data_IF_612153680645
#
_entry.id   IF_612153680645
#
_cell.length_a   1.000
_cell.length_b   1.000
_cell.length_c   1.000
_cell.angle_alpha   90.00
_cell.angle_beta   90.00
_cell.angle_gamma   90.00
#
_symmetry.space_group_name_H-M   'P 1'
#
loop_
_entity.id
_entity.type
_entity.pdbx_description
1 polymer ?
#
# COMPACT_ATOMS: atom_id res chain seq x y z
N UNK A 1 -87.31 90.38 -62.72
CA UNK A 1 -87.43 89.09 -61.35
C UNK A 1 -85.59 88.48 -61.21
N UNK A 2 -85.02 87.52 -60.59
CA UNK A 2 -84.04 87.28 -60.18
C UNK A 2 -82.83 86.83 -61.29
N UNK A 3 -81.54 86.79 -61.55
CA UNK A 3 -80.25 86.51 -62.14
C UNK A 3 -80.19 85.54 -61.49
N UNK A 4 -79.71 84.64 -62.65
CA UNK A 4 -78.43 83.75 -63.02
C UNK A 4 -77.62 82.89 -62.16
N UNK A 5 -77.47 81.80 -62.55
CA UNK A 5 -75.92 80.93 -62.84
C UNK A 5 -75.20 80.63 -62.01
N UNK A 6 -74.50 79.66 -62.52
CA UNK A 6 -73.62 78.67 -61.21
C UNK A 6 -71.99 78.40 -62.23
N UNK A 7 -71.17 78.12 -61.11
CA UNK A 7 -69.82 78.45 -61.20
C UNK A 7 -69.05 79.33 -59.57
N UNK A 8 -68.16 78.81 -58.65
CA UNK A 8 -67.44 77.98 -58.53
C UNK A 8 -66.85 77.75 -57.32
N UNK A 9 -66.22 76.60 -56.44
CA UNK A 9 -66.02 75.26 -57.12
C UNK A 9 -64.48 75.28 -56.28
N UNK A 10 -64.39 73.93 -55.83
CA UNK A 10 -62.73 73.20 -55.34
C UNK A 10 -62.65 73.70 -53.81
N UNK A 11 -61.71 72.50 -52.71
CA UNK A 11 -61.92 73.27 -51.57
C UNK A 11 -61.23 71.64 -50.95
N UNK A 12 -59.67 71.70 -50.56
CA UNK A 12 -59.14 70.54 -49.93
C UNK A 12 -59.13 70.31 -48.20
N UNK A 13 -59.43 69.47 -47.99
CA UNK A 13 -58.87 69.76 -46.35
C UNK A 13 -58.51 68.21 -46.25
N UNK A 14 -57.42 67.82 -45.64
CA UNK A 14 -56.29 66.68 -45.51
C UNK A 14 -57.46 65.94 -43.85
N UNK A 15 -57.75 64.68 -43.81
CA UNK A 15 -58.11 63.90 -42.91
C UNK A 15 -56.36 62.94 -41.94
N UNK A 16 -55.82 63.58 -41.51
CA UNK A 16 -54.78 63.15 -40.47
C UNK A 16 -55.29 61.74 -39.75
N UNK A 17 -54.86 60.28 -40.44
CA UNK A 17 -54.61 59.27 -39.66
C UNK A 17 -53.64 59.17 -38.44
N UNK A 18 -54.00 58.93 -37.26
CA UNK A 18 -53.51 58.76 -36.59
C UNK A 18 -51.91 57.63 -36.79
N UNK A 19 -51.47 57.18 -36.83
CA UNK A 19 -50.11 56.13 -36.59
C UNK A 19 -50.07 56.02 -34.99
N UNK A 20 -50.33 54.71 -34.80
CA UNK A 20 -50.09 54.36 -33.50
C UNK A 20 -48.85 54.18 -33.38
N UNK A 21 -48.32 54.41 -31.93
CA UNK A 21 -46.64 54.25 -31.47
C UNK A 21 -46.30 52.95 -31.63
N UNK A 22 -45.92 52.40 -32.62
CA UNK A 22 -45.15 51.06 -32.59
C UNK A 22 -44.01 51.05 -31.10
N UNK A 23 -44.04 50.56 -29.93
CA UNK A 23 -42.94 50.48 -29.37
C UNK A 23 -41.79 49.32 -29.25
N UNK A 24 -41.12 50.40 -29.61
CA UNK A 24 -39.52 49.56 -30.14
C UNK A 24 -38.91 49.32 -28.29
N UNK A 25 -39.32 48.16 -28.05
CA UNK A 25 -38.61 47.88 -26.43
C UNK A 25 -37.65 47.12 -27.19
N UNK A 26 -36.35 47.94 -26.79
CA UNK A 26 -35.26 47.67 -26.92
C UNK A 26 -34.91 46.17 -25.19
N UNK A 27 -35.02 45.34 -25.86
CA UNK A 27 -34.94 44.13 -25.01
C UNK A 27 -33.35 43.93 -25.11
N UNK A 28 -32.85 44.81 -24.31
CA UNK A 28 -31.31 44.60 -23.40
C UNK A 28 -31.17 44.43 -22.31
N UNK A 29 -32.28 42.68 -22.18
CA UNK A 29 -31.67 42.12 -20.68
C UNK A 29 -30.39 41.43 -21.53
N UNK A 30 -29.41 41.34 -21.55
CA UNK A 30 -28.26 40.47 -21.31
C UNK A 30 -28.77 38.79 -20.23
N UNK A 31 -29.60 38.23 -20.88
CA UNK A 31 -29.97 37.11 -20.42
C UNK A 31 -28.94 35.93 -20.53
N UNK A 32 -27.66 35.98 -19.27
CA UNK A 32 -27.21 34.89 -19.16
C UNK A 32 -27.78 33.59 -18.81
N UNK A 33 -28.42 32.78 -19.77
CA UNK A 33 -28.78 31.72 -20.04
C UNK A 33 -27.67 30.54 -19.03
N UNK A 34 -27.96 30.47 -18.08
CA UNK A 34 -27.15 29.24 -18.07
C UNK A 34 -26.97 27.71 -18.92
N UNK A 35 -26.00 27.96 -19.88
CA UNK A 35 -25.72 26.87 -20.07
C UNK A 35 -26.13 25.39 -19.07
N UNK A 36 -26.79 24.25 -19.99
CA UNK A 36 -26.59 23.13 -18.86
C UNK A 36 -25.81 22.50 -18.87
N UNK A 37 -24.84 22.35 -18.23
CA UNK A 37 -22.97 21.63 -18.08
C UNK A 37 -23.68 20.47 -18.75
N UNK A 38 -23.01 19.73 -19.78
CA UNK A 38 -22.93 18.69 -20.28
C UNK A 38 -22.47 17.50 -19.06
N UNK A 39 -23.12 16.59 -19.40
CA UNK A 39 -22.25 15.08 -18.82
C UNK A 39 -20.91 15.06 -18.53
N UNK A 40 -19.62 15.58 -17.14
CA UNK A 40 -18.52 15.46 -17.47
C UNK A 40 -18.20 13.63 -16.90
N UNK A 41 -17.50 12.72 -17.85
CA UNK A 41 -17.01 12.11 -17.31
C UNK A 41 -15.61 11.70 -16.82
N UNK A 42 -15.05 12.09 -15.57
CA UNK A 42 -13.86 12.20 -15.05
C UNK A 42 -13.07 10.31 -15.90
N UNK A 43 -11.54 10.49 -16.00
CA UNK A 43 -11.15 9.58 -15.94
C UNK A 43 -9.45 9.63 -15.85
N UNK A 44 -9.37 9.27 -14.13
CA UNK A 44 -8.04 9.09 -13.49
C UNK A 44 -6.53 8.25 -14.23
N UNK A 45 -5.73 9.41 -14.41
CA UNK A 45 -4.20 8.58 -15.30
C UNK A 45 -3.68 8.81 -14.00
N UNK A 46 -3.25 7.69 -13.06
CA UNK A 46 -2.31 7.94 -12.32
C UNK A 46 -0.78 7.41 -12.62
N UNK A 47 0.23 8.17 -12.26
CA UNK A 47 1.23 7.48 -12.65
C UNK A 47 2.12 8.16 -11.25
N UNK A 48 3.55 7.71 -11.13
CA UNK A 48 5.03 7.44 -10.56
C UNK A 48 5.89 9.03 -10.55
N UNK A 49 6.15 10.07 -9.42
CA UNK A 49 6.36 11.17 -9.80
C UNK A 49 7.35 11.35 -8.53
N UNK A 50 7.97 12.78 -8.02
CA UNK A 50 8.52 12.92 -7.15
C UNK A 50 9.62 12.03 -6.31
N UNK A 51 10.52 10.90 -7.21
CA UNK A 51 11.35 10.82 -7.05
C UNK A 51 11.95 11.06 -5.63
N UNK A 52 12.52 10.60 -4.50
CA UNK A 52 13.76 10.72 -3.37
C UNK A 52 14.33 9.29 -3.08
N UNK A 53 15.21 9.30 -3.28
CA UNK A 53 16.27 8.31 -2.40
C UNK A 53 17.11 8.55 -1.12
N UNK A 54 17.01 7.75 -0.63
CA UNK A 54 17.87 7.53 1.12
C UNK A 54 18.93 6.27 0.74
N UNK A 55 20.17 7.45 1.30
CA UNK A 55 21.36 5.91 1.16
C UNK A 55 22.33 6.02 2.40
N UNK A 56 23.51 5.45 2.35
CA UNK A 56 24.46 5.74 3.63
C UNK A 56 24.50 6.97 3.77
N UNK A 57 24.89 8.20 3.26
CA UNK A 57 25.39 9.10 3.35
C UNK A 57 24.38 9.83 3.85
N UNK A 58 22.89 10.06 3.48
CA UNK A 58 21.70 10.62 4.25
C UNK A 58 22.02 9.89 5.93
N UNK A 59 22.38 8.56 6.42
CA UNK A 59 22.41 8.48 7.53
C UNK A 59 23.51 8.57 8.38
N UNK A 60 24.91 9.77 7.63
CA UNK A 60 25.62 9.98 8.37
C UNK A 60 26.70 8.84 7.69
N UNK A 61 26.83 8.28 7.13
CA UNK A 61 28.25 7.55 5.94
C UNK A 61 28.21 6.14 7.08
N UNK A 62 26.39 5.48 7.42
CA UNK A 62 26.39 4.43 8.28
C UNK A 62 25.72 3.46 6.93
N UNK A 63 26.82 1.88 7.04
CA UNK A 63 26.10 1.32 5.84
C UNK A 63 24.55 0.77 5.79
N UNK A 64 23.47 0.84 5.14
CA UNK A 64 22.72 0.67 4.51
C UNK A 64 21.83 -0.50 3.82
N UNK A 65 21.83 -1.19 4.31
CA UNK A 65 20.64 -2.58 3.18
C UNK A 65 19.32 -2.87 3.92
N UNK A 66 18.35 -2.41 3.40
CA UNK A 66 17.17 -2.87 3.76
C UNK A 66 16.29 -3.53 2.90
N UNK A 67 16.23 -4.57 4.04
CA UNK A 67 15.67 -5.96 3.54
C UNK A 67 14.43 -6.28 3.70
N UNK A 68 13.80 -5.52 4.62
CA UNK A 68 12.11 -5.39 4.48
C UNK A 68 12.11 -3.64 5.44
N UNK A 69 10.53 -3.61 5.40
CA UNK A 69 9.98 -2.23 6.17
C UNK A 69 8.97 -2.70 6.64
N UNK A 70 8.40 -1.58 7.32
CA UNK A 70 6.83 -1.76 8.10
C UNK A 70 6.65 -0.13 8.21
N UNK A 71 5.56 0.28 7.87
CA UNK A 71 5.33 2.13 8.03
C UNK A 71 3.94 1.25 9.78
N UNK A 72 3.91 2.74 10.42
CA UNK A 72 3.40 2.96 11.87
C UNK A 72 2.79 4.24 11.73
N UNK A 73 1.72 4.90 10.99
CA UNK A 73 1.56 6.05 11.09
C UNK A 73 2.48 7.17 10.88
N UNK A 74 3.92 7.74 11.36
CA UNK A 74 4.16 8.39 11.72
C UNK A 74 5.99 7.81 11.51
N UNK A 75 5.50 6.85 11.93
CA UNK A 75 7.27 6.35 11.78
C UNK A 75 6.89 5.16 10.45
N UNK A 76 8.60 4.98 10.06
CA UNK A 76 8.80 3.93 8.91
C UNK A 76 9.84 3.31 9.81
N UNK A 77 9.82 1.87 10.25
CA UNK A 77 10.88 1.10 10.68
C UNK A 77 11.74 0.42 9.22
N UNK A 78 12.95 0.25 9.36
CA UNK A 78 13.61 -0.60 8.12
C UNK A 78 14.36 -1.08 8.76
N UNK A 79 14.26 -2.79 8.27
CA UNK A 79 15.35 -3.54 8.83
C UNK A 79 16.28 -3.52 7.80
N UNK A 80 17.55 -2.61 8.71
CA UNK A 80 18.71 -2.79 8.17
C UNK A 80 19.96 -4.06 8.53
N UNK A 81 20.09 -4.65 7.38
CA UNK A 81 20.76 -5.76 7.42
C UNK A 81 22.47 -5.63 7.82
N UNK A 82 23.02 -4.41 6.82
CA UNK A 82 24.38 -3.97 7.33
C UNK A 82 24.61 -3.30 8.15
N UNK A 83 24.05 -2.43 8.63
CA UNK A 83 24.02 -1.44 9.79
C UNK A 83 23.85 -2.09 10.89
N UNK A 84 22.99 -3.22 11.13
CA UNK A 84 22.79 -4.10 11.83
C UNK A 84 21.98 -3.72 12.82
N UNK A 85 20.34 -2.83 12.65
CA UNK A 85 19.81 -2.12 13.51
C UNK A 85 18.47 -2.48 12.51
N UNK A 86 17.29 -2.25 13.22
CA UNK A 86 16.57 -1.42 12.34
C UNK A 86 16.57 0.27 12.82
N UNK A 87 16.56 0.62 11.54
CA UNK A 87 16.70 2.29 11.13
C UNK A 87 14.67 2.82 11.38
N UNK A 88 14.99 3.62 11.76
CA UNK A 88 13.86 4.53 11.92
C UNK A 88 13.45 6.19 11.34
N UNK A 89 13.04 6.11 10.37
CA UNK A 89 12.49 7.50 9.06
C UNK A 89 11.13 8.26 9.58
N UNK A 90 11.43 9.69 9.66
CA UNK A 90 9.42 9.71 8.97
C UNK A 90 9.27 9.14 7.81
N UNK A 91 7.70 8.48 8.35
CA UNK A 91 7.27 8.01 7.02
C UNK A 91 6.68 9.22 5.89
N UNK A 92 6.78 10.58 6.18
CA UNK A 92 5.90 11.70 5.19
C UNK A 92 7.71 12.17 4.45
N UNK A 93 8.92 12.51 5.39
CA UNK A 93 9.45 13.34 5.11
C UNK A 93 10.96 12.13 4.13
N UNK A 94 10.68 11.01 5.04
CA UNK A 94 11.68 10.10 4.56
C UNK A 94 13.15 10.55 5.38
N UNK A 95 13.53 11.32 6.26
CA UNK A 95 14.55 11.84 7.26
C UNK A 95 14.90 10.81 8.33
N UNK A 96 16.19 10.82 8.31
CA UNK A 96 16.39 9.54 9.39
C UNK A 96 15.97 10.36 10.79
N UNK A 97 15.56 9.60 11.63
CA UNK A 97 15.29 10.03 13.03
C UNK A 97 16.02 9.42 14.05
N UNK A 98 16.01 7.83 14.29
CA UNK A 98 17.05 7.24 15.06
C UNK A 98 17.29 5.31 14.68
N UNK A 99 17.50 4.87 15.51
CA UNK A 99 18.20 3.77 15.33
C UNK A 99 17.65 2.87 16.40
N UNK A 100 17.46 1.17 16.20
CA UNK A 100 17.29 0.18 17.42
C UNK A 100 18.52 -1.24 17.46
N UNK A 101 19.09 -1.13 18.34
CA UNK A 101 19.86 -2.63 18.44
C UNK A 101 19.99 -3.75 19.55
N UNK A 102 20.27 -4.24 19.40
CA UNK A 102 20.81 -5.03 20.97
C UNK A 102 22.52 -5.67 20.22
N UNK A 103 22.78 -4.21 20.16
CA UNK A 103 23.99 -3.81 19.30
C UNK A 103 24.73 -5.31 17.98
N UNK A 104 25.88 -5.57 17.81
CA UNK A 104 25.81 -6.59 17.15
C UNK A 104 25.00 -7.94 16.35
N UNK A 105 24.13 -7.67 17.27
CA UNK A 105 23.23 -8.91 17.02
C UNK A 105 21.76 -8.69 16.05
N UNK A 106 21.50 -7.29 16.14
CA UNK A 106 20.44 -7.41 15.53
C UNK A 106 20.49 -7.22 13.68
N UNK A 107 20.65 -8.38 13.45
CA UNK A 107 21.02 -8.63 12.24
C UNK A 107 19.86 -8.79 11.13
N UNK A 108 19.24 -7.67 11.06
CA UNK A 108 17.84 -7.58 10.72
C UNK A 108 17.36 -8.04 9.46
N UNK A 109 16.44 -8.57 8.91
CA UNK A 109 15.77 -9.55 7.84
C UNK A 109 14.54 -8.83 7.49
N UNK A 110 13.70 -8.70 8.97
CA UNK A 110 12.29 -8.37 8.88
C UNK A 110 11.69 -7.45 9.93
N UNK A 111 11.31 -6.96 9.86
CA UNK A 111 10.42 -5.92 11.24
C UNK A 111 9.31 -5.40 11.63
N UNK A 112 8.48 -5.76 12.46
CA UNK A 112 6.88 -5.95 12.85
C UNK A 112 6.52 -4.70 13.84
N UNK A 113 5.62 -4.17 13.94
CA UNK A 113 5.21 -3.07 15.08
C UNK A 113 3.73 -3.22 15.40
N UNK A 114 3.15 -4.39 16.42
CA UNK A 114 2.00 -4.28 17.13
C UNK A 114 2.03 -4.00 18.76
N UNK A 115 1.18 -3.10 18.72
CA UNK A 115 1.10 -2.84 20.29
C UNK A 115 2.38 -2.11 20.71
N UNK A 116 2.52 -2.02 22.03
CA UNK A 116 4.16 -1.41 22.30
C UNK A 116 5.15 -1.70 22.18
N UNK A 117 5.53 -2.96 21.36
CA UNK A 117 6.24 -3.94 20.76
C UNK A 117 6.36 -3.97 19.48
N UNK A 118 7.70 -4.04 18.96
CA UNK A 118 8.41 -4.01 17.83
C UNK A 118 9.12 -5.09 17.82
N UNK A 119 8.77 -6.37 17.10
CA UNK A 119 9.25 -7.32 16.48
C UNK A 119 10.19 -7.45 15.51
N UNK A 120 11.33 -7.98 15.41
CA UNK A 120 12.59 -7.44 14.51
C UNK A 120 13.17 -9.14 14.48
N UNK A 121 13.14 -9.60 13.36
CA UNK A 121 13.78 -11.01 12.88
C UNK A 121 15.53 -10.63 12.67
N UNK A 122 16.11 -11.18 13.74
CA UNK A 122 17.55 -10.92 13.37
C UNK A 122 18.02 -12.36 12.79
N UNK A 123 17.75 -12.86 11.42
CA UNK A 123 17.71 -13.56 10.77
C UNK A 123 19.04 -14.55 11.21
N UNK A 124 20.63 -14.12 10.66
CA UNK A 124 21.72 -14.62 11.60
C UNK A 124 21.21 -15.40 12.58
N UNK A 125 20.99 -14.74 13.74
CA UNK A 125 21.06 -15.25 15.02
C UNK A 125 19.98 -15.98 15.44
N UNK A 126 18.93 -16.69 14.61
CA UNK A 126 18.09 -17.16 14.54
C UNK A 126 17.01 -17.17 15.57
N UNK A 127 16.66 -15.75 15.70
CA UNK A 127 15.65 -15.01 16.89
C UNK A 127 14.83 -13.93 16.32
N UNK A 128 13.46 -14.11 16.70
CA UNK A 128 12.91 -12.38 16.62
C UNK A 128 12.97 -11.55 18.38
N UNK A 129 13.80 -10.81 17.80
CA UNK A 129 14.01 -9.72 19.14
C UNK A 129 13.22 -8.81 19.38
N UNK A 130 12.60 -8.54 20.78
CA UNK A 130 11.33 -8.11 20.81
C UNK A 130 12.05 -6.75 21.69
N UNK A 131 11.48 -5.75 21.02
CA UNK A 131 11.65 -4.25 21.56
C UNK A 131 10.68 -3.64 22.54
N UNK A 132 10.79 -2.92 23.31
CA UNK A 132 9.60 -1.79 23.17
C UNK A 132 9.55 -0.62 22.32
N UNK A 133 8.36 -0.48 21.78
CA UNK A 133 8.39 0.45 20.74
C UNK A 133 8.56 1.82 20.60
N UNK A 134 8.94 2.57 21.82
CA UNK A 134 8.45 4.05 22.15
C UNK A 134 10.25 4.44 22.34
N UNK A 135 10.83 3.15 23.48
CA UNK A 135 12.19 3.58 23.62
C UNK A 135 13.13 3.39 22.88
N UNK A 136 13.22 1.63 22.03
CA UNK A 136 13.83 1.09 21.42
C UNK A 136 15.21 0.11 22.33
N UNK A 137 14.38 0.09 23.52
CA UNK A 137 15.00 -0.90 24.61
C UNK A 137 14.77 -2.43 24.43
N UNK A 138 15.92 -2.98 24.06
CA UNK A 138 15.98 -4.54 23.90
C UNK A 138 15.03 -5.22 24.99
N UNK A 139 13.78 -6.25 25.24
CA UNK A 139 13.14 -6.50 26.14
C UNK A 139 13.50 -8.27 26.02
N UNK A 140 13.29 -8.71 25.02
CA UNK A 140 13.73 -10.23 25.04
C UNK A 140 13.21 -10.87 23.77
N UNK A 141 13.43 -11.65 23.45
CA UNK A 141 13.50 -12.73 21.93
C UNK A 141 12.72 -14.21 21.76
N UNK A 142 12.07 -14.36 20.69
CA UNK A 142 11.30 -16.13 20.57
C UNK A 142 13.02 -16.60 20.07
N UNK A 143 12.52 -17.99 20.30
CA UNK A 143 13.88 -18.53 19.35
C UNK A 143 14.99 -18.40 20.83
N UNK A 144 16.08 -19.21 20.60
CA UNK A 144 17.46 -19.58 21.58
C UNK A 144 18.43 -18.78 21.13
N UNK A 145 18.45 -17.85 19.51
CA UNK A 145 19.43 -17.16 19.49
C UNK A 145 20.76 -18.11 18.89
N UNK A 146 20.62 -19.00 18.80
CA UNK A 146 21.78 -20.18 18.47
C UNK A 146 21.59 -21.16 17.55
N UNK A 147 22.11 -21.87 16.76
CA UNK A 147 22.19 -22.88 15.70
C UNK A 147 23.03 -24.18 16.25
N UNK A 148 22.70 -25.28 16.94
CA UNK A 148 21.27 -25.67 16.14
C UNK A 148 19.96 -26.12 17.28
N UNK A 149 20.47 -25.56 18.27
CA UNK A 149 19.13 -25.30 19.25
C UNK A 149 17.92 -24.27 18.89
N UNK A 150 18.04 -23.31 17.94
CA UNK A 150 17.12 -22.37 17.57
C UNK A 150 16.00 -23.11 16.31
N UNK A 151 15.14 -22.68 16.01
CA UNK A 151 13.87 -23.15 15.41
C UNK A 151 13.43 -21.97 14.66
N UNK A 152 14.11 -20.50 14.86
CA UNK A 152 13.59 -19.26 13.56
C UNK A 152 14.43 -19.41 12.79
N UNK A 153 14.01 -18.62 11.43
CA UNK A 153 14.84 -19.26 10.38
C UNK A 153 15.79 -18.25 10.13
N UNK A 154 16.77 -18.54 9.41
CA UNK A 154 17.87 -17.80 9.22
C UNK A 154 17.51 -17.11 8.22
N UNK A 155 16.69 -17.05 7.45
CA UNK A 155 16.04 -16.24 6.20
C UNK A 155 15.04 -14.79 7.19
N UNK A 156 14.57 -15.20 8.12
CA UNK A 156 13.84 -14.41 8.95
C UNK A 156 12.65 -13.57 8.60
N UNK A 157 11.32 -14.03 9.29
CA UNK A 157 9.97 -13.87 8.57
C UNK A 157 9.54 -13.59 9.85
N UNK A 158 8.64 -12.49 10.36
CA UNK A 158 7.92 -12.20 11.51
C UNK A 158 6.69 -11.41 11.18
N UNK A 159 5.60 -12.02 11.20
CA UNK A 159 4.10 -11.17 11.63
C UNK A 159 3.51 -10.81 13.12
N UNK A 160 2.59 -9.98 13.53
CA UNK A 160 2.16 -9.92 14.81
C UNK A 160 0.67 -9.61 14.71
N UNK A 161 -0.47 -10.01 15.54
CA UNK A 161 -1.29 -9.40 15.87
C UNK A 161 -1.29 -8.86 17.31
N UNK A 162 -2.56 -8.32 17.78
CA UNK A 162 -2.13 -8.20 19.25
C UNK A 162 -2.38 -9.10 20.27
N UNK A 163 -2.90 -10.37 19.47
CA UNK A 163 -2.65 -11.98 20.63
C UNK A 163 -1.32 -12.77 20.16
N UNK A 164 -1.00 -12.49 18.43
CA UNK A 164 -0.77 -13.93 18.17
C UNK A 164 1.04 -13.03 17.64
N UNK A 165 2.22 -13.87 17.51
CA UNK A 165 3.43 -13.88 16.70
C UNK A 165 3.61 -14.66 15.99
N UNK A 166 3.44 -14.72 14.76
CA UNK A 166 3.43 -15.68 14.04
C UNK A 166 5.03 -15.38 13.43
N UNK A 167 5.67 -16.88 13.26
CA UNK A 167 7.30 -16.35 13.02
C UNK A 167 7.73 -17.63 12.19
N UNK A 168 8.45 -17.79 10.77
CA UNK A 168 8.96 -18.82 10.33
C UNK A 168 10.09 -19.49 10.88
N UNK A 169 10.13 -20.63 10.67
CA UNK A 169 11.09 -22.11 11.27
C UNK A 169 11.56 -22.70 10.40
N UNK A 170 12.88 -22.60 9.92
CA UNK A 170 14.16 -23.05 9.07
C UNK A 170 14.22 -24.53 9.33
N UNK A 171 13.54 -25.09 10.44
CA UNK A 171 13.68 -26.28 10.65
C UNK A 171 12.40 -27.58 10.31
N UNK A 172 11.42 -27.10 9.75
CA UNK A 172 10.26 -27.60 10.15
C UNK A 172 9.92 -27.01 8.74
N UNK A 173 8.51 -27.82 7.94
CA UNK A 173 7.44 -27.26 6.90
C UNK A 173 6.36 -26.20 7.60
N UNK A 174 7.06 -25.60 8.80
CA UNK A 174 5.79 -24.71 9.37
C UNK A 174 6.13 -23.35 9.58
N UNK A 175 5.08 -22.34 9.90
CA UNK A 175 4.76 -21.38 10.56
C UNK A 175 4.55 -21.59 11.78
N UNK A 176 5.31 -20.98 12.84
CA UNK A 176 5.32 -21.00 14.50
C UNK A 176 4.38 -19.76 14.98
N UNK A 177 3.60 -20.43 15.84
CA UNK A 177 2.70 -19.03 16.63
C UNK A 177 3.38 -19.09 17.99
N UNK A 178 3.24 -18.01 18.41
CA UNK A 178 3.80 -17.66 19.71
C UNK A 178 2.93 -16.66 20.26
N UNK A 179 2.09 -17.46 21.86
CA UNK A 179 1.00 -16.12 22.35
C UNK A 179 1.57 -15.24 22.77
N UNK A 180 1.22 -13.57 22.44
CA UNK A 180 1.83 -12.49 23.41
C UNK A 180 1.53 -12.74 25.20
N UNK A 181 -0.07 -12.97 25.21
CA UNK A 181 -0.30 -13.09 26.83
C UNK A 181 0.24 -14.08 27.36
N UNK A 182 1.29 -15.18 27.02
CA UNK A 182 2.43 -15.88 27.63
C UNK A 182 3.71 -15.14 27.05
N UNK A 183 3.71 -14.10 27.11
CA UNK A 183 5.25 -13.77 26.85
C UNK A 183 5.78 -13.33 27.94
N UNK A 184 7.11 -13.69 28.90
CA UNK A 184 7.62 -13.01 29.82
C UNK A 184 8.70 -11.74 29.04
N UNK A 185 8.73 -11.11 29.07
CA UNK A 185 9.50 -10.03 28.52
C UNK A 185 10.70 -9.31 29.22
N UNK A 186 10.94 -10.22 30.42
CA UNK A 186 11.69 -9.78 31.42
C UNK A 186 13.08 -11.55 31.21
N UNK A 187 12.41 -12.22 30.38
CA UNK A 187 13.34 -13.30 30.79
C UNK A 187 13.93 -13.69 29.23
N UNK A 188 15.35 -14.23 29.12
CA UNK A 188 16.40 -14.30 28.43
C UNK A 188 15.61 -14.53 27.11
N UNK A 189 14.71 -15.29 26.65
CA UNK A 189 13.95 -15.87 25.73
C UNK A 189 12.70 -16.31 26.49
N UNK A 190 11.59 -16.47 24.87
CA UNK A 190 10.50 -17.16 24.85
C UNK A 190 10.47 -18.03 23.85
N UNK A 191 10.21 -19.51 24.12
CA UNK A 191 10.26 -20.67 23.31
C UNK A 191 8.69 -21.69 23.84
N UNK A 192 7.96 -21.17 24.38
CA UNK A 192 7.04 -21.74 24.11
C UNK A 192 5.97 -21.63 23.17
N UNK A 193 5.94 -22.86 22.21
CA UNK A 193 5.19 -22.64 20.48
C UNK A 193 3.33 -22.57 21.30
N UNK A 194 3.25 -21.80 20.73
CA UNK A 194 0.99 -21.42 20.80
C UNK A 194 0.81 -22.96 19.79
N UNK A 195 0.86 -22.82 18.30
CA UNK A 195 0.67 -23.59 17.59
C UNK A 195 1.89 -24.24 16.47
N UNK A 196 1.69 -24.38 15.60
CA UNK A 196 2.44 -25.07 14.60
C UNK A 196 1.58 -24.90 13.34
N UNK A 197 1.52 -24.31 12.02
CA UNK A 197 1.01 -24.18 10.96
C UNK A 197 1.48 -24.84 9.72
N UNK A 198 0.91 -26.09 9.40
CA UNK A 198 1.75 -26.99 8.21
C UNK A 198 1.91 -25.97 7.09
N UNK A 199 2.48 -25.77 6.09
CA UNK A 199 2.49 -25.56 4.72
C UNK A 199 3.01 -26.72 3.57
N UNK A 200 2.34 -27.40 4.50
CA UNK A 200 2.12 -28.75 3.14
C UNK A 200 3.61 -29.68 2.25
N UNK A 201 4.96 -28.88 2.35
CA UNK A 201 6.20 -29.21 1.85
C UNK A 201 6.49 -28.53 1.03
N UNK A 202 5.91 -27.40 0.33
CA UNK A 202 6.81 -26.83 -0.54
C UNK A 202 7.43 -25.57 0.21
N UNK A 203 7.65 -25.64 1.40
CA UNK A 203 8.05 -24.63 2.13
C UNK A 203 9.28 -25.48 3.06
N UNK A 204 10.79 -24.89 2.71
CA UNK A 204 11.64 -25.09 4.15
C UNK A 204 12.40 -26.29 3.74
N UNK A 205 13.75 -26.18 3.19
CA UNK A 205 14.36 -27.23 2.53
C UNK A 205 13.90 -27.63 1.41
N UNK A 206 12.67 -27.42 0.72
CA UNK A 206 12.90 -27.35 -0.93
C UNK A 206 13.75 -26.25 -1.55
N UNK A 207 14.20 -26.81 -2.67
CA UNK A 207 14.42 -26.13 -3.90
C UNK A 207 13.81 -24.91 -4.31
N UNK A 208 12.92 -25.03 -3.90
CA UNK A 208 12.01 -23.50 -4.06
C UNK A 208 11.92 -22.69 -2.80
N UNK A 209 12.90 -23.11 -1.73
CA UNK A 209 12.80 -21.46 -0.18
C UNK A 209 13.40 -20.71 -0.87
N UNK A 210 13.02 -19.35 -0.77
CA UNK A 210 13.69 -18.24 -1.07
C UNK A 210 14.67 -17.55 0.22
N UNK A 211 16.04 -18.71 0.07
CA UNK A 211 17.27 -18.27 0.80
C UNK A 211 17.70 -17.21 0.91
N UNK A 212 17.93 -16.76 -0.40
CA UNK A 212 18.71 -14.86 -0.38
C UNK A 212 17.38 -13.73 -1.35
N UNK A 213 15.88 -14.42 -0.56
CA UNK A 213 15.03 -13.03 -1.07
C UNK A 213 13.92 -12.59 -0.13
N UNK A 214 13.90 -11.28 0.50
CA UNK A 214 13.26 -11.01 1.34
C UNK A 214 11.51 -11.83 0.97
N UNK A 215 10.52 -12.15 1.42
CA UNK A 215 9.27 -12.07 1.02
C UNK A 215 8.52 -12.15 2.41
N UNK A 216 7.26 -12.00 1.78
CA UNK A 216 6.72 -11.26 3.25
C UNK A 216 5.25 -12.29 3.63
N UNK A 217 4.48 -11.54 4.88
CA UNK A 217 4.06 -12.77 5.90
C UNK A 217 2.91 -11.26 6.40
N UNK A 218 1.79 -11.34 6.04
CA UNK A 218 0.53 -10.20 7.30
C UNK A 218 -0.42 -11.14 6.72
N UNK A 219 -1.07 -9.95 8.25
CA UNK A 219 -2.23 -10.35 8.74
C UNK A 219 -3.25 -8.90 7.71
N UNK A 220 -4.00 -9.67 7.39
CA UNK A 220 -4.90 -8.76 6.25
C UNK A 220 -6.72 -9.39 6.56
N UNK A 221 -7.70 -8.63 6.97
CA UNK A 221 -8.53 -8.58 7.43
C UNK A 221 -8.52 -9.41 8.72
N UNK A 222 -9.03 -10.85 9.04
CA UNK A 222 -9.59 -11.65 9.34
C UNK A 222 -8.35 -12.97 9.96
N UNK A 223 -7.53 -12.82 8.72
CA UNK A 223 -6.93 -14.04 7.93
C UNK A 223 -5.22 -13.49 8.06
N UNK A 224 -4.36 -14.72 8.38
CA UNK A 224 -2.79 -14.88 8.06
C UNK A 224 -2.52 -14.86 7.06
N UNK A 225 -1.47 -14.36 5.84
CA UNK A 225 -1.32 -14.70 4.67
C UNK A 225 0.47 -14.90 4.59
N UNK A 226 1.25 -15.95 3.81
CA UNK A 226 2.39 -16.03 3.47
C UNK A 226 2.88 -16.34 2.30
N UNK A 227 3.67 -15.19 1.72
CA UNK A 227 3.72 -15.50 -0.10
C UNK A 227 4.69 -16.10 -0.22
N UNK A 228 5.01 -16.85 -1.27
CA UNK A 228 6.17 -17.31 -1.67
C UNK A 228 6.40 -17.27 -3.17
N UNK A 229 7.17 -16.11 -3.12
CA UNK A 229 7.45 -15.58 -4.83
C UNK A 229 7.80 -16.15 -5.62
N UNK A 230 8.99 -17.60 -5.22
CA UNK A 230 9.33 -18.71 -6.43
C UNK A 230 8.28 -19.40 -7.09
N UNK A 231 7.67 -19.41 -6.24
CA UNK A 231 6.63 -20.50 -6.69
C UNK A 231 4.87 -20.16 -7.07
N UNK A 232 5.13 -18.65 -6.71
CA UNK A 232 3.55 -18.28 -6.64
C UNK A 232 2.31 -18.43 -5.50
N UNK A 233 2.64 -19.10 -5.03
CA UNK A 233 2.01 -20.03 -3.83
C UNK A 233 1.40 -19.06 -2.57
N UNK A 234 0.88 -19.11 -2.31
CA UNK A 234 -0.23 -18.46 -1.14
C UNK A 234 -0.74 -19.44 -0.64
N UNK A 235 -0.14 -19.04 1.05
CA UNK A 235 -1.18 -19.95 1.96
C UNK A 235 -1.83 -18.74 3.09
N UNK A 236 -2.96 -19.47 3.71
CA UNK A 236 -3.89 -18.46 4.12
C UNK A 236 -5.09 -19.16 5.42
N UNK A 237 -4.70 -18.65 6.70
CA UNK A 237 -5.19 -19.39 7.50
C UNK A 237 -6.14 -18.11 8.41
N UNK A 238 -7.53 -18.29 8.76
CA UNK A 238 -8.11 -17.29 9.94
C UNK A 238 -7.50 -17.39 10.80
N UNK A 239 -7.37 -16.32 11.81
CA UNK A 239 -6.45 -15.83 12.45
C UNK A 239 -7.14 -16.54 14.18
N UNK A 240 -9.13 -16.50 13.70
CA UNK A 240 -9.61 -17.38 14.93
C UNK A 240 -9.58 -18.85 15.19
N UNK A 241 -9.45 -19.32 13.58
CA UNK A 241 -9.10 -20.42 13.49
C UNK A 241 -8.12 -21.11 13.96
N UNK A 242 -6.77 -20.10 14.25
CA UNK A 242 -5.45 -20.15 14.87
C UNK A 242 -5.35 -20.62 16.23
N UNK A 243 -6.42 -19.31 16.63
CA UNK A 243 -6.72 -19.49 18.57
C UNK A 243 -7.61 -20.67 18.79
N UNK A 244 -8.60 -20.90 18.26
CA UNK A 244 -9.67 -21.78 18.65
C UNK A 244 -8.77 -23.47 18.44
N UNK A 245 -7.85 -23.50 16.99
CA UNK A 245 -7.69 -24.77 16.65
C UNK A 245 -5.68 -25.44 16.52
N UNK A 246 -5.35 -24.18 16.67
CA UNK A 246 -3.69 -24.46 16.91
C UNK A 246 -3.03 -25.16 15.57
N UNK A 247 -2.77 -25.84 16.03
CA UNK A 247 -1.90 -27.33 14.99
C UNK A 247 -3.13 -27.40 13.53
N UNK A 248 -4.42 -27.78 13.84
CA UNK A 248 -5.44 -28.12 13.15
C UNK A 248 -5.87 -26.88 12.46
N UNK A 249 -5.40 -25.48 12.33
CA UNK A 249 -6.74 -24.40 11.46
C UNK A 249 -6.48 -24.55 10.49
N UNK A 250 -7.27 -24.56 9.62
CA UNK A 250 -7.88 -24.89 8.52
C UNK A 250 -7.06 -23.95 7.76
N UNK A 251 -5.68 -24.96 6.87
CA UNK A 251 -5.47 -24.01 5.77
C UNK A 251 -5.88 -23.62 4.37
N UNK A 252 -6.08 -22.85 3.86
CA UNK A 252 -5.67 -22.34 2.04
C UNK A 252 -5.17 -22.70 1.07
N UNK A 253 -4.87 -23.26 0.56
CA UNK A 253 -3.48 -22.95 -0.51
C UNK A 253 -4.26 -21.86 -2.03
N UNK A 254 -3.95 -20.89 -2.51
CA UNK A 254 -3.92 -20.75 -3.82
C UNK A 254 -2.13 -20.57 -4.08
N UNK A 255 -1.99 -21.45 -5.91
CA UNK A 255 -0.78 -20.89 -6.59
C UNK A 255 -1.28 -20.34 -7.84
N UNK A 256 -0.39 -19.47 -8.49
CA UNK A 256 -0.31 -18.87 -9.60
C UNK A 256 0.92 -18.96 -10.58
N UNK A 257 0.84 -18.82 -11.50
CA UNK A 257 2.02 -18.67 -12.38
C UNK A 257 1.83 -17.27 -13.53
N UNK A 258 0.83 -16.77 -13.59
CA UNK A 258 1.29 -14.89 -14.06
C UNK A 258 1.02 -14.23 -13.23
N UNK A 259 1.32 -14.57 -11.88
CA UNK A 259 1.48 -13.08 -10.97
C UNK A 259 2.41 -13.94 -9.88
N UNK A 260 3.50 -13.54 -9.34
CA UNK A 260 4.03 -13.55 -7.96
C UNK A 260 4.28 -12.55 -7.36
N UNK A 261 3.11 -12.43 -6.00
CA UNK A 261 3.13 -11.62 -4.82
C UNK A 261 4.60 -11.73 -4.07
N UNK A 262 5.22 -10.22 -3.94
CA UNK A 262 6.64 -10.21 -3.67
C UNK A 262 6.23 -9.41 -1.78
N UNK A 263 5.56 -8.65 -1.96
CA UNK A 263 4.93 -7.65 -0.66
C UNK A 263 3.78 -6.85 -0.71
N UNK A 264 2.92 -6.92 0.72
CA UNK A 264 2.06 -5.98 0.62
C UNK A 264 1.92 -4.80 1.44
N UNK A 265 1.21 -3.47 1.32
CA UNK A 265 1.27 -2.79 2.48
C UNK A 265 -0.47 -2.23 2.96
N UNK A 266 -0.98 -1.70 3.57
CA UNK A 266 -1.90 -1.40 4.50
C UNK A 266 -2.37 -0.15 4.13
N UNK A 267 -3.42 0.34 3.13
CA UNK A 267 -3.53 1.76 3.32
C UNK A 267 -4.00 2.09 4.56
N UNK A 268 -4.21 3.62 5.04
CA UNK A 268 -5.26 3.93 5.82
C UNK A 268 -6.50 3.84 6.50
N UNK A 269 -7.60 3.88 4.99
CA UNK A 269 -8.53 3.18 4.87
C UNK A 269 -8.79 1.79 5.36
N UNK A 270 -7.81 0.70 5.33
CA UNK A 270 -7.22 -0.88 5.66
C UNK A 270 -8.65 -1.97 5.02
N UNK A 271 -9.31 -1.48 4.38
CA UNK A 271 -10.42 -2.08 2.72
C UNK A 271 -9.62 -1.88 1.50
N UNK A 272 -8.12 -0.76 1.55
CA UNK A 272 -7.61 -1.18 0.15
C UNK A 272 -5.82 -1.59 0.56
N UNK A 273 -5.15 -2.44 -0.28
CA UNK A 273 -4.01 -2.63 -0.11
C UNK A 273 -3.06 -2.39 -1.47
N UNK A 274 -1.62 -1.81 -1.56
CA UNK A 274 -0.89 -1.64 -2.26
C UNK A 274 0.69 -2.85 -2.48
N UNK A 275 -0.23 -3.52 -3.10
CA UNK A 275 0.52 -4.97 -3.44
C UNK A 275 1.92 -4.98 -4.75
N UNK A 276 2.99 -5.40 -4.08
CA UNK A 276 4.16 -5.39 -4.97
C UNK A 276 4.29 -7.20 -5.87
N UNK A 277 3.98 -7.11 -7.00
CA UNK A 277 4.39 -8.51 -7.70
C UNK A 277 5.20 -8.26 -8.88
N UNK A 278 5.63 -9.98 -9.18
CA UNK A 278 5.82 -9.83 -10.27
C UNK A 278 5.19 -10.56 -11.12
N UNK A 279 4.57 -9.62 -12.56
CA UNK A 279 3.49 -10.48 -13.27
C UNK A 279 3.71 -9.57 -14.90
N UNK A 280 3.54 -10.32 -15.76
CA UNK A 280 3.67 -10.45 -17.02
C UNK A 280 5.02 -10.12 -17.49
N UNK A 281 6.23 -10.73 -16.44
CA UNK A 281 7.88 -10.42 -16.55
C UNK A 281 7.91 -9.18 -16.11
N UNK A 282 7.83 -8.31 -15.58
CA UNK A 282 7.76 -7.25 -15.11
C UNK A 282 7.67 -7.27 -13.46
N UNK A 283 7.89 -5.43 -12.39
CA UNK A 283 7.31 -6.14 -11.63
C UNK A 283 6.32 -4.58 -11.92
N UNK A 284 5.63 -4.73 -10.53
CA UNK A 284 4.16 -4.28 -10.85
C UNK A 284 3.46 -3.72 -9.34
N UNK A 285 3.47 -2.35 -8.96
CA UNK A 285 3.19 -1.96 -8.02
C UNK A 285 1.89 -1.56 -8.02
N UNK A 286 0.51 -2.10 -7.46
CA UNK A 286 -0.62 -1.75 -7.97
C UNK A 286 -1.56 -1.96 -6.62
N UNK A 287 -2.78 -1.12 -6.42
CA UNK A 287 -3.98 -1.11 -5.59
C UNK A 287 -5.19 -2.38 -5.87
N UNK A 288 -5.08 -2.80 -4.84
CA UNK A 288 -6.65 -3.54 -4.80
C UNK A 288 -7.55 -3.43 -3.60
N UNK A 289 -8.59 -3.67 -3.72
CA UNK A 289 -9.89 -3.60 -2.95
C UNK A 289 -8.93 -5.21 -1.96
N UNK A 290 -9.63 -5.30 -0.56
CA UNK A 290 -9.67 -6.29 -0.05
C UNK A 290 -10.34 -7.53 -0.17
N UNK A 291 -11.72 -7.32 -0.62
CA UNK A 291 -12.49 -8.26 -1.55
C UNK A 291 -11.50 -8.85 -2.68
N UNK A 292 -11.15 -8.25 -3.69
CA UNK A 292 -10.43 -8.59 -4.64
C UNK A 292 -8.71 -9.49 -4.37
N UNK A 293 -8.21 -8.94 -3.32
CA UNK A 293 -6.91 -9.65 -2.85
C UNK A 293 -7.50 -10.91 -1.69
N UNK A 294 -8.63 -11.01 -0.61
CA UNK A 294 -9.00 -12.51 -0.72
C UNK A 294 -9.56 -13.07 -1.48
N UNK A 295 -10.02 -13.06 -2.50
CA UNK A 295 -10.58 -13.67 -3.99
C UNK A 295 -9.63 -13.63 -4.85
N UNK A 296 -8.11 -13.70 -5.20
CA UNK A 296 -7.32 -13.52 -5.69
C UNK A 296 -7.35 -13.03 -6.77
N UNK A 297 -8.27 -11.69 -7.37
CA UNK A 297 -8.63 -11.33 -8.52
C UNK A 297 -7.82 -10.23 -8.42
N UNK A 298 -6.54 -10.44 -8.98
CA UNK A 298 -5.11 -9.64 -9.70
C UNK A 298 -5.33 -9.24 -10.87
N UNK A 299 -7.09 -9.59 -11.65
CA UNK A 299 -6.72 -8.59 -13.31
C UNK A 299 -7.01 -7.51 -13.14
N UNK A 300 -7.64 -7.02 -12.16
CA UNK A 300 -8.59 -5.39 -12.48
C UNK A 300 -7.82 -4.25 -11.40
N UNK A 301 -6.56 -4.20 -10.76
CA UNK A 301 -6.64 -3.11 -10.45
C UNK A 301 -7.01 -1.96 -10.08
N UNK A 302 -7.08 -1.04 -9.20
CA UNK A 302 -7.74 0.63 -8.55
C UNK A 302 -6.55 1.14 -9.64
N UNK A 303 -5.41 0.82 -9.15
CA UNK A 303 -4.24 1.66 -9.66
C UNK A 303 -3.34 0.88 -10.03
N UNK A 304 -2.08 0.91 -10.89
CA UNK A 304 -1.04 0.24 -11.19
C UNK A 304 0.31 0.90 -11.79
N UNK A 305 0.95 0.67 -11.77
CA UNK A 305 2.09 1.49 -11.66
C UNK A 305 3.22 0.06 -12.06
N UNK A 306 3.94 0.09 -13.26
CA UNK A 306 5.35 -0.75 -13.66
C UNK A 306 6.29 -0.32 -14.16
N UNK A 307 7.24 -0.92 -14.18
CA UNK A 307 8.48 -0.29 -15.06
C UNK A 307 8.65 0.46 -16.17
N UNK A 308 9.28 1.86 -16.19
CA UNK A 308 9.12 2.19 -17.59
C UNK A 308 10.59 2.87 -17.95
N UNK A 309 10.89 3.89 -18.82
CA UNK A 309 12.40 4.61 -18.99
C UNK A 309 12.65 5.54 -17.51
N UNK A 310 11.29 5.61 -16.39
CA UNK A 310 11.17 6.84 -16.11
C UNK A 310 11.53 6.13 -13.98
N UNK A 311 10.35 5.70 -14.06
CA UNK A 311 9.70 4.74 -12.98
C UNK A 311 10.74 3.25 -12.99
N UNK A 312 12.08 3.01 -12.31
CA UNK A 312 13.09 1.96 -12.10
C UNK A 312 12.47 0.92 -10.86
N UNK A 313 11.64 -0.11 -10.72
CA UNK A 313 11.22 -0.50 -9.91
C UNK A 313 12.18 -1.89 -9.51
N UNK A 314 12.70 -2.20 -8.30
CA UNK A 314 13.99 -3.25 -7.58
C UNK A 314 12.82 -4.36 -8.08
N UNK A 315 14.00 -5.53 -8.30
CA UNK A 315 13.32 -6.69 -8.70
C UNK A 315 13.20 -7.39 -7.01
N UNK A 316 12.77 -7.40 -6.28
CA UNK A 316 12.94 -7.56 -4.73
C UNK A 316 12.07 -6.44 -4.28
N UNK A 317 10.97 -5.71 -5.03
CA UNK A 317 10.55 -4.72 -4.28
C UNK A 317 9.51 -5.05 -3.00
N UNK A 318 10.17 -4.69 -1.27
CA UNK A 318 9.43 -4.47 -0.39
C UNK A 318 8.75 -3.12 -0.37
N UNK A 319 6.93 -2.52 -0.30
CA UNK A 319 6.60 -1.51 -0.04
C UNK A 319 6.05 -1.27 1.21
N UNK A 320 5.84 0.23 1.38
CA UNK A 320 5.20 0.85 2.14
C UNK A 320 4.30 1.90 1.60
N UNK A 321 2.76 2.20 2.02
CA UNK A 321 1.67 3.24 1.60
C UNK A 321 1.87 4.16 2.39
N UNK A 322 1.91 5.59 2.05
CA UNK A 322 2.21 6.33 2.86
C UNK A 322 1.50 7.80 2.51
N UNK A 323 0.29 8.06 2.75
CA UNK A 323 -0.41 9.67 1.66
C UNK A 323 0.09 9.49 0.72
N UNK A 324 -0.92 8.94 -0.38
CA UNK A 324 -0.21 8.92 -1.49
C UNK A 324 1.36 8.87 -2.07
N UNK A 325 2.25 7.89 -1.57
CA UNK A 325 3.52 7.63 -1.71
C UNK A 325 3.53 6.05 -1.37
N UNK A 326 4.49 6.01 -2.30
CA UNK A 326 4.95 4.39 -2.52
C UNK A 326 6.32 4.79 -1.57
N UNK A 327 6.74 3.87 -0.40
CA UNK A 327 8.74 3.48 -0.46
C UNK A 327 8.89 2.40 -0.74
N UNK A 328 10.02 2.05 -0.94
CA UNK A 328 10.69 0.84 -1.62
C UNK A 328 11.65 0.26 -1.28
N UNK A 329 12.25 -0.74 -0.93
CA UNK A 329 13.49 -1.20 -0.28
C UNK A 329 14.26 -1.81 -1.61
N UNK A 330 15.48 -0.77 -2.06
CA UNK A 330 16.30 -1.53 -2.96
C UNK A 330 17.96 -1.54 -2.44
N UNK A 331 17.94 -1.96 -1.30
CA UNK A 331 19.13 -2.98 -1.05
C UNK A 331 20.15 -1.07 0.05
N UNK A 332 21.05 -1.03 -1.01
CA UNK A 332 21.77 0.09 -0.32
C UNK A 332 21.08 1.26 -0.25
N UNK A 333 19.99 1.54 -0.61
CA UNK A 333 18.93 2.55 -0.98
C UNK A 333 17.70 2.39 -0.51
N UNK A 334 16.77 3.21 0.13
CA UNK A 334 15.39 3.41 0.41
C UNK A 334 14.83 4.66 -1.00
N UNK A 335 14.10 4.03 -1.48
CA UNK A 335 13.80 4.96 -2.50
C UNK A 335 11.90 5.35 -2.34
N UNK A 336 11.56 6.55 -2.74
CA UNK A 336 10.22 6.53 -2.34
C UNK A 336 9.58 7.54 -3.47
N UNK A 337 8.01 7.51 -3.83
CA UNK A 337 7.76 8.04 -4.97
C UNK A 337 6.48 8.61 -4.69
N UNK A 338 6.12 9.79 -5.30
CA UNK A 338 4.91 10.36 -5.01
C UNK A 338 3.79 9.81 -5.86
N UNK A 339 2.67 9.56 -5.71
CA UNK A 339 1.38 8.90 -6.51
C UNK A 339 1.07 10.48 -7.30
N UNK A 340 1.01 10.62 -8.74
CA UNK A 340 0.45 11.63 -8.82
C UNK A 340 -0.72 11.49 -9.93
N UNK A 341 -1.87 12.15 -9.86
CA UNK A 341 -3.11 11.79 -11.69
C UNK A 341 -2.92 12.86 -12.34
N UNK A 342 -3.30 12.62 -13.45
CA UNK A 342 -3.81 13.53 -14.64
C UNK A 342 -5.00 13.32 -15.12
N UNK A 343 -5.60 14.12 -14.44
CA UNK A 343 -7.59 13.14 -15.08
C UNK A 343 -7.84 13.89 -16.30
N UNK A 344 -8.35 13.05 -17.15
CA UNK A 344 -9.21 13.76 -18.25
C UNK A 344 -9.96 13.98 -18.30
N UNK A 345 -11.18 14.98 -18.59
CA UNK A 345 -12.44 15.31 -18.64
C UNK A 345 -12.71 14.46 -20.21
N UNK A 346 -13.91 14.05 -20.43
CA UNK A 346 -14.88 13.42 -21.32
C UNK A 346 -16.14 14.50 -21.25
N UNK A 347 -16.16 15.66 -22.02
CA UNK A 347 -17.25 16.20 -22.24
C UNK A 347 -18.17 15.84 -23.11
N UNK A 348 -19.53 15.83 -22.52
CA UNK A 348 -20.72 15.13 -23.74
C UNK A 348 -21.56 16.04 -24.23
N UNK A 349 -21.70 16.72 -25.11
CA UNK A 349 -22.74 17.24 -25.58
C UNK A 349 -24.09 16.89 -25.47
N UNK A 350 -24.98 17.23 -24.61
CA UNK A 350 -26.52 16.98 -24.67
C UNK A 350 -27.35 16.47 -25.73
N UNK A 351 -27.49 15.22 -25.67
CA UNK A 351 -28.44 15.25 -27.35
C UNK A 351 -29.55 15.71 -27.31
N UNK A 352 -29.75 16.29 -28.11
CA UNK A 352 -31.04 17.46 -28.52
C UNK A 352 -32.79 15.76 -29.16
#
# INVERSE_FOLDING_TARGET
MRKNMIMIGAGMMLALASCDKTEIREITEDRVVPQPVDTIKVADHFYLDGHLSRTAEDLGGRPLDAANLFHDGEELYVANFAGKCVDVFDAETLEFKRSMSNGDRTLARDVYAEGDHLFVAAGENQEVQIFDRKTGKYLSRLGTGSWPASMISKVGCVCATPRLVFVRDSKYTNIRVFDREALNLEAANNNKVFAKLSTGGDFIGSKDEPLGESYDMEVIGDSLYAFIPRTGTIYSWKVEDIIQQKDYAPLKVSRSQEFKLRSISKTHDKDKFFVSMLKDGKIQLAEYSLADFQARNFANPLRCFTADDRVLLPSQTIIAYQKEKLILTNGAKLDRWDIRNNPAYEIKPRQK
#
